data_IF_012754470202
#
_entry.id   IF_012754470202
#
_cell.length_a   1.000
_cell.length_b   1.000
_cell.length_c   1.000
_cell.angle_alpha   90.00
_cell.angle_beta   90.00
_cell.angle_gamma   90.00
#
_symmetry.space_group_name_H-M   'P 1'
#
loop_
_entity.id
_entity.type
_entity.pdbx_description
1 polymer ?
#
# COMPACT_ATOMS: atom_id res chain seq x y z
N UNK A 1 17.31 62.56 -16.42
CA UNK A 1 15.90 63.20 -15.80
C UNK A 1 15.09 62.35 -15.78
N UNK A 2 14.19 62.80 -14.92
CA UNK A 2 12.96 62.97 -14.55
C UNK A 2 12.66 60.92 -14.10
N UNK A 3 12.31 60.93 -13.02
CA UNK A 3 11.49 60.62 -12.06
C UNK A 3 9.98 60.57 -12.58
N UNK A 4 9.49 59.19 -11.57
CA UNK A 4 7.94 59.29 -11.31
C UNK A 4 8.06 57.93 -10.47
N UNK A 5 7.52 58.21 -8.70
CA UNK A 5 7.28 57.24 -8.42
C UNK A 5 5.89 57.12 -7.89
N UNK A 6 5.55 56.09 -8.07
CA UNK A 6 3.78 55.68 -8.04
C UNK A 6 3.51 55.03 -6.75
N UNK A 7 2.81 55.42 -5.80
CA UNK A 7 2.87 55.35 -4.61
C UNK A 7 1.02 54.51 -4.28
N UNK A 8 1.16 53.64 -4.04
CA UNK A 8 -0.39 53.02 -3.98
C UNK A 8 -0.71 52.33 -2.21
N UNK A 9 -1.33 52.93 -1.58
CA UNK A 9 -2.04 53.02 -0.16
C UNK A 9 -2.39 51.69 -0.12
N UNK A 10 -1.86 51.10 0.69
CA UNK A 10 -2.61 49.66 1.80
C UNK A 10 -4.28 50.05 2.01
N UNK A 11 -4.92 48.33 1.93
CA UNK A 11 -6.22 48.33 2.95
C UNK A 11 -5.83 47.66 4.16
N UNK A 12 -6.46 48.47 5.33
CA UNK A 12 -6.45 47.52 6.12
C UNK A 12 -7.27 45.81 5.85
N UNK A 13 -7.23 45.21 6.50
CA UNK A 13 -8.54 44.12 6.84
C UNK A 13 -9.20 44.70 8.18
N UNK A 14 -10.74 44.48 8.30
CA UNK A 14 -11.18 44.51 9.36
C UNK A 14 -11.34 43.79 10.16
N UNK A 15 -10.98 43.54 11.49
CA UNK A 15 -11.56 42.29 12.37
C UNK A 15 -13.10 42.41 12.46
N UNK A 16 -13.72 41.45 12.90
CA UNK A 16 -14.92 41.02 13.22
C UNK A 16 -14.91 39.93 14.40
N UNK A 17 -15.63 41.04 15.64
CA UNK A 17 -15.51 40.71 16.98
C UNK A 17 -17.12 40.59 17.22
N UNK A 18 -17.33 39.36 17.80
CA UNK A 18 -18.70 39.64 18.94
C UNK A 18 -20.23 38.76 18.27
N UNK A 19 -20.51 37.65 19.08
CA UNK A 19 -21.86 38.03 19.22
C UNK A 19 -22.12 36.04 19.83
N UNK A 20 -21.98 36.45 21.09
CA UNK A 20 -22.92 35.49 22.19
C UNK A 20 -23.92 35.83 21.90
N UNK A 21 -24.94 34.70 21.86
CA UNK A 21 -26.21 34.40 22.14
C UNK A 21 -26.26 33.25 23.28
N UNK A 22 -26.99 33.64 24.53
CA UNK A 22 -27.52 32.42 25.18
C UNK A 22 -29.05 32.27 25.03
N UNK A 23 -29.43 31.25 24.72
CA UNK A 23 -31.10 30.83 25.34
C UNK A 23 -31.21 29.51 25.17
N UNK A 24 -32.17 28.95 26.30
CA UNK A 24 -32.49 29.09 27.59
C UNK A 24 -33.41 27.25 27.60
N UNK A 25 -33.14 26.54 28.53
CA UNK A 25 -33.98 25.51 28.91
C UNK A 25 -35.48 25.79 29.10
N UNK A 26 -36.24 25.30 28.56
CA UNK A 26 -37.46 24.78 28.85
C UNK A 26 -37.52 23.24 29.18
N UNK A 27 -37.93 22.72 30.53
CA UNK A 27 -38.32 21.46 30.97
C UNK A 27 -39.79 21.29 31.23
N UNK A 28 -40.58 20.48 30.10
CA UNK A 28 -41.57 19.99 31.12
C UNK A 28 -41.99 18.78 30.89
N UNK A 29 -41.92 18.56 32.21
CA UNK A 29 -42.45 17.49 33.15
C UNK A 29 -43.79 17.43 32.64
N UNK A 30 -44.39 16.18 31.92
CA UNK A 30 -45.76 15.36 31.86
C UNK A 30 -45.69 14.16 33.14
N UNK A 31 -46.22 14.48 34.04
CA UNK A 31 -46.55 12.95 35.12
C UNK A 31 -47.99 12.34 34.36
N UNK A 32 -47.59 11.13 34.10
CA UNK A 32 -48.61 9.81 34.10
C UNK A 32 -48.52 9.11 34.87
N UNK A 33 -48.81 8.54 35.71
CA UNK A 33 -48.68 7.05 36.48
C UNK A 33 -49.87 6.11 35.96
N UNK A 34 -49.03 5.15 35.97
CA UNK A 34 -50.15 3.75 35.85
C UNK A 34 -49.14 2.83 36.46
N UNK A 35 -49.76 2.35 37.56
CA UNK A 35 -49.38 1.01 38.27
C UNK A 35 -49.39 -0.33 37.53
N UNK A 36 -47.53 -0.95 38.13
CA UNK A 36 -48.19 -2.28 38.58
C UNK A 36 -47.78 -3.13 37.54
N UNK A 37 -46.99 -3.72 37.34
CA UNK A 37 -46.45 -5.03 37.51
C UNK A 37 -45.06 -5.34 37.06
N UNK A 38 -44.59 -5.94 38.27
CA UNK A 38 -43.00 -6.73 38.78
C UNK A 38 -42.49 -7.96 38.43
N UNK A 39 -42.46 -7.74 36.87
CA UNK A 39 -41.67 -9.22 36.39
C UNK A 39 -39.89 -9.75 36.76
N UNK A 40 -40.24 -10.84 36.91
CA UNK A 40 -38.56 -11.21 37.52
C UNK A 40 -37.83 -10.76 36.60
N UNK A 41 -36.55 -11.03 37.30
CA UNK A 41 -35.26 -10.27 36.58
C UNK A 41 -35.06 -11.84 35.47
N UNK A 42 -35.34 -11.32 34.25
CA UNK A 42 -34.59 -12.39 33.13
C UNK A 42 -32.73 -12.58 32.89
N UNK A 43 -32.85 -13.70 33.38
CA UNK A 43 -31.21 -14.25 33.66
C UNK A 43 -30.49 -13.30 32.41
N UNK A 44 -29.12 -12.90 33.14
CA UNK A 44 -28.15 -12.57 32.30
C UNK A 44 -27.20 -13.27 31.07
N UNK A 45 -27.27 -12.63 30.06
CA UNK A 45 -26.72 -13.77 28.98
C UNK A 45 -25.00 -13.92 29.47
N UNK A 46 -24.68 -14.84 29.72
CA UNK A 46 -23.18 -15.27 29.90
C UNK A 46 -22.41 -14.25 28.66
N UNK A 47 -21.48 -13.49 28.90
CA UNK A 47 -20.21 -13.13 27.87
C UNK A 47 -20.11 -13.64 26.76
N UNK A 48 -20.66 -13.03 26.07
CA UNK A 48 -20.26 -14.37 25.04
C UNK A 48 -18.85 -14.18 24.77
N UNK A 49 -18.02 -14.91 24.81
CA UNK A 49 -16.93 -15.24 24.57
C UNK A 49 -15.72 -14.77 23.20
N UNK A 50 -15.07 -13.63 23.25
CA UNK A 50 -14.31 -13.42 21.88
C UNK A 50 -14.20 -14.21 21.35
N UNK A 51 -14.74 -13.94 19.86
CA UNK A 51 -14.35 -15.49 18.72
C UNK A 51 -12.88 -15.32 18.40
N UNK A 52 -12.51 -16.34 18.98
CA UNK A 52 -10.51 -16.85 18.89
C UNK A 52 -10.39 -16.51 17.28
N UNK A 53 -9.56 -15.72 17.41
CA UNK A 53 -8.65 -15.36 15.93
C UNK A 53 -8.43 -16.92 15.67
N UNK A 54 -8.89 -17.68 14.45
CA UNK A 54 -8.46 -18.52 13.21
C UNK A 54 -7.14 -18.88 13.36
N UNK A 55 -6.32 -19.52 13.88
CA UNK A 55 -4.84 -19.94 13.60
C UNK A 55 -4.99 -19.90 11.87
N UNK A 56 -4.05 -18.76 11.51
CA UNK A 56 -3.45 -18.99 10.47
C UNK A 56 -2.91 -20.16 9.84
N UNK A 57 -3.31 -20.76 8.85
CA UNK A 57 -2.94 -22.32 8.54
C UNK A 57 -1.52 -22.32 8.45
N UNK A 58 -0.46 -23.06 9.12
CA UNK A 58 0.75 -23.23 8.24
C UNK A 58 0.75 -23.87 7.29
N UNK A 59 1.45 -23.44 6.34
CA UNK A 59 1.94 -24.23 5.28
C UNK A 59 2.49 -25.42 5.07
N UNK A 60 1.99 -26.61 4.99
CA UNK A 60 2.87 -27.97 5.07
C UNK A 60 4.16 -28.23 4.79
N UNK A 61 4.91 -28.08 5.35
CA UNK A 61 6.51 -28.27 5.48
C UNK A 61 6.73 -29.62 4.72
N UNK A 62 7.45 -29.72 3.57
CA UNK A 62 7.70 -31.09 2.64
C UNK A 62 8.32 -31.96 3.94
N UNK A 63 7.98 -33.36 3.71
CA UNK A 63 8.38 -34.32 4.37
C UNK A 63 9.69 -34.76 3.73
N UNK A 64 10.81 -35.05 4.24
CA UNK A 64 12.12 -35.70 3.42
C UNK A 64 12.10 -37.41 3.11
N UNK A 65 11.44 -37.32 1.84
CA UNK A 65 11.29 -38.56 1.08
C UNK A 65 12.85 -38.88 1.39
N UNK A 66 13.29 -40.31 1.56
CA UNK A 66 14.71 -40.86 1.38
C UNK A 66 15.05 -41.10 -0.37
N UNK A 67 15.83 -40.07 -0.98
CA UNK A 67 16.34 -39.69 -2.19
C UNK A 67 17.95 -40.93 -2.09
N UNK A 68 17.72 -41.51 -3.20
CA UNK A 68 19.05 -42.85 -3.39
C UNK A 68 19.96 -41.14 -4.11
N UNK A 69 21.18 -41.78 -4.11
CA UNK A 69 22.42 -40.95 -4.26
C UNK A 69 22.26 -40.54 -5.72
N UNK A 70 21.92 -39.57 -6.62
CA UNK A 70 21.94 -39.07 -8.04
C UNK A 70 23.44 -37.98 -7.63
N UNK A 71 23.81 -38.40 -8.92
CA UNK A 71 25.41 -37.14 -8.93
C UNK A 71 24.39 -35.55 -8.95
N UNK A 72 24.74 -34.46 -8.13
CA UNK A 72 24.28 -33.17 -8.13
C UNK A 72 24.34 -33.00 -9.44
N UNK A 73 22.84 -32.34 -10.13
CA UNK A 73 22.81 -31.99 -11.36
C UNK A 73 23.04 -30.71 -10.90
N UNK A 74 24.09 -30.12 -11.45
CA UNK A 74 23.99 -28.22 -11.47
C UNK A 74 23.00 -27.49 -11.27
N UNK A 75 22.73 -27.03 -10.01
CA UNK A 75 21.86 -26.21 -9.17
C UNK A 75 21.76 -25.07 -10.61
N UNK A 76 20.68 -25.00 -11.02
CA UNK A 76 20.50 -23.48 -12.09
C UNK A 76 21.35 -22.06 -11.18
N UNK A 77 21.54 -21.24 -12.24
CA UNK A 77 21.89 -19.99 -11.54
C UNK A 77 21.20 -19.35 -10.96
N UNK A 78 21.06 -18.83 -10.11
CA UNK A 78 19.78 -18.02 -9.78
C UNK A 78 19.25 -17.00 -10.71
N UNK A 79 18.28 -16.96 -11.19
CA UNK A 79 17.93 -15.97 -11.93
C UNK A 79 17.66 -14.34 -11.62
N UNK A 80 17.87 -13.47 -12.17
CA UNK A 80 16.78 -12.36 -12.15
C UNK A 80 15.47 -12.71 -12.23
N UNK A 81 14.77 -11.45 -11.33
CA UNK A 81 12.80 -11.45 -11.26
C UNK A 81 12.42 -10.29 -11.16
N UNK A 82 11.41 -9.91 -11.46
CA UNK A 82 10.95 -8.39 -10.74
C UNK A 82 9.59 -8.72 -10.15
N UNK A 83 9.15 -7.55 -9.66
CA UNK A 83 7.73 -7.12 -9.12
C UNK A 83 7.77 -6.05 -9.96
N UNK A 84 6.27 -5.86 -10.10
CA UNK A 84 5.58 -4.60 -10.70
C UNK A 84 5.36 -3.98 -9.99
N UNK A 85 5.07 -2.27 -9.83
CA UNK A 85 4.48 -1.63 -8.78
C UNK A 85 4.06 -0.34 -9.39
N UNK A 86 2.57 -0.40 -9.08
CA UNK A 86 1.96 0.52 -9.62
C UNK A 86 1.22 1.63 -8.32
N UNK A 87 0.71 2.42 -8.50
CA UNK A 87 -0.07 3.01 -7.03
C UNK A 87 -0.82 4.44 -7.79
N UNK A 88 -1.84 5.05 -6.55
CA UNK A 88 -2.35 6.33 -6.99
C UNK A 88 -2.58 6.79 -8.93
N UNK A 89 -3.52 5.59 -9.56
CA UNK A 89 -4.43 5.46 -10.30
C UNK A 89 -5.45 6.29 -10.54
N UNK A 90 -5.88 6.89 -9.19
CA UNK A 90 -7.39 7.73 -9.05
C UNK A 90 -7.62 8.86 -10.27
N UNK A 91 -6.24 9.89 -10.29
CA UNK A 91 -6.74 10.68 -11.50
C UNK A 91 -6.80 9.82 -12.45
N UNK A 92 -6.80 9.11 -13.39
CA UNK A 92 -6.85 8.01 -14.59
C UNK A 92 -8.35 7.78 -14.41
N UNK A 93 -8.94 7.74 -13.12
CA UNK A 93 -10.28 7.19 -13.04
C UNK A 93 -10.92 8.33 -12.72
N UNK A 94 -10.63 9.46 -12.43
CA UNK A 94 -11.58 10.97 -12.25
C UNK A 94 -11.49 11.18 -13.73
N UNK A 95 -10.72 11.64 -14.24
CA UNK A 95 -10.63 12.69 -15.60
C UNK A 95 -10.74 11.25 -16.92
N UNK A 96 -11.84 11.33 -17.62
CA UNK A 96 -12.18 10.52 -18.68
C UNK A 96 -10.94 10.92 -20.13
N UNK A 97 -10.29 12.04 -19.95
CA UNK A 97 -9.38 11.63 -20.92
C UNK A 97 -8.02 11.26 -20.84
N UNK A 98 -7.98 11.08 -19.28
CA UNK A 98 -6.71 10.35 -18.73
C UNK A 98 -7.11 8.69 -18.88
N UNK A 99 -8.35 8.37 -18.37
CA UNK A 99 -8.50 7.27 -18.85
C UNK A 99 -8.14 6.42 -19.61
N UNK A 100 -8.03 6.64 -20.89
CA UNK A 100 -7.16 5.56 -21.64
C UNK A 100 -6.17 4.84 -21.38
N UNK A 101 -5.30 5.65 -20.68
CA UNK A 101 -3.57 5.31 -20.42
C UNK A 101 -3.70 3.61 -19.44
N UNK A 102 -5.14 3.42 -19.17
CA UNK A 102 -5.28 2.22 -18.06
C UNK A 102 -5.34 0.90 -18.73
N UNK A 103 -5.45 0.68 -19.81
CA UNK A 103 -5.91 -0.41 -20.38
C UNK A 103 -4.60 -0.65 -20.88
N UNK A 104 -3.70 0.31 -21.62
CA UNK A 104 -2.09 -0.20 -22.14
C UNK A 104 -1.70 -0.45 -21.13
N UNK A 105 -1.50 0.57 -20.05
CA UNK A 105 -0.50 -0.04 -18.87
C UNK A 105 -0.83 -1.09 -18.02
N UNK A 106 -1.76 -1.41 -18.06
CA UNK A 106 -2.00 -2.98 -17.72
C UNK A 106 -1.92 -4.12 -18.57
N UNK A 107 -2.42 -3.70 -19.53
CA UNK A 107 -1.89 -4.42 -20.82
C UNK A 107 -0.42 -5.25 -20.55
N UNK A 108 0.27 -4.22 -20.54
CA UNK A 108 1.88 -4.03 -20.94
C UNK A 108 2.64 -5.13 -19.89
N UNK A 109 1.85 -4.79 -18.36
CA UNK A 109 2.42 -5.49 -17.51
C UNK A 109 2.02 -7.21 -17.77
N UNK A 110 0.83 -7.36 -18.02
CA UNK A 110 0.67 -8.43 -18.20
C UNK A 110 1.36 -9.30 -19.55
N UNK A 111 1.69 -8.79 -20.51
CA UNK A 111 2.15 -9.26 -21.77
C UNK A 111 3.95 -9.45 -21.50
N UNK A 112 4.49 -8.32 -20.21
CA UNK A 112 5.69 -8.17 -20.28
C UNK A 112 6.22 -9.23 -19.24
N UNK A 113 5.74 -10.02 -18.49
CA UNK A 113 5.97 -11.08 -17.42
C UNK A 113 6.68 -11.84 -17.67
N UNK A 114 7.10 -12.60 -18.60
CA UNK A 114 7.77 -13.65 -19.02
C UNK A 114 9.34 -12.65 -19.63
N UNK A 115 9.33 -11.69 -20.00
CA UNK A 115 10.18 -11.06 -20.30
C UNK A 115 11.07 -10.37 -19.45
N UNK A 116 10.34 -9.88 -18.12
CA UNK A 116 11.12 -9.52 -17.05
C UNK A 116 10.96 -10.44 -15.69
N UNK A 117 10.66 -11.45 -16.08
CA UNK A 117 9.92 -12.98 -15.03
C UNK A 117 9.51 -11.80 -13.98
N UNK A 118 8.32 -11.13 -14.06
CA UNK A 118 7.67 -10.94 -13.32
C UNK A 118 6.66 -11.66 -12.51
N UNK A 119 6.80 -11.54 -11.16
CA UNK A 119 6.41 -12.65 -9.94
C UNK A 119 5.05 -12.15 -9.36
N UNK A 120 4.98 -11.08 -9.17
CA UNK A 120 3.81 -10.15 -8.87
C UNK A 120 3.61 -8.65 -9.25
N UNK A 121 2.76 -8.32 -9.22
CA UNK A 121 2.66 -6.59 -9.57
C UNK A 121 1.52 -6.30 -7.91
N UNK A 122 1.92 -5.30 -7.37
CA UNK A 122 1.75 -4.57 -6.69
C UNK A 122 0.73 -3.48 -6.86
N UNK A 123 -0.17 -3.08 -5.84
CA UNK A 123 -0.93 -1.96 -6.53
C UNK A 123 -0.80 -0.96 -5.04
N UNK A 124 -0.18 -0.29 -4.88
CA UNK A 124 0.03 0.46 -3.27
C UNK A 124 -1.19 1.60 -3.53
N UNK A 125 -2.42 1.09 -3.61
CA UNK A 125 -3.87 1.93 -3.33
C UNK A 125 -4.23 3.33 -4.03
N UNK A 126 -4.94 3.98 -3.95
CA UNK A 126 -5.88 4.79 -4.49
C UNK A 126 -6.19 4.51 -6.31
N UNK A 127 -6.89 3.26 -6.57
CA UNK A 127 -7.47 2.84 -7.25
C UNK A 127 -8.19 3.46 -8.16
N UNK A 128 -9.32 4.63 -7.36
CA UNK A 128 -9.88 5.78 -7.32
C UNK A 128 -10.57 6.85 -6.94
N UNK A 129 -10.63 7.88 -7.51
CA UNK A 129 -10.76 8.99 -6.76
C UNK A 129 -11.77 8.95 -5.91
N UNK A 130 -12.85 8.31 -5.71
CA UNK A 130 -14.21 8.50 -5.01
C UNK A 130 -14.57 6.68 -5.03
N UNK A 131 -14.31 5.75 -4.04
CA UNK A 131 -14.61 4.66 -3.96
C UNK A 131 -15.67 4.49 -4.03
N UNK A 132 -16.83 5.66 -3.26
CA UNK A 132 -18.57 5.64 -3.59
C UNK A 132 -18.81 5.89 -5.40
N UNK A 133 -18.12 6.08 -5.87
CA UNK A 133 -17.93 6.79 -7.42
C UNK A 133 -18.29 5.30 -8.50
N UNK A 134 -19.25 4.31 -9.05
CA UNK A 134 -19.06 3.40 -9.35
C UNK A 134 -18.65 3.62 -10.71
N UNK A 135 -18.35 4.91 -11.84
CA UNK A 135 -18.03 5.15 -12.78
C UNK A 135 -16.76 5.15 -12.48
N UNK A 136 -16.20 5.37 -11.54
CA UNK A 136 -14.71 5.23 -11.15
C UNK A 136 -13.85 3.55 -11.41
N UNK A 137 -14.63 2.63 -10.51
CA UNK A 137 -14.38 1.64 -10.77
C UNK A 137 -14.49 0.73 -12.20
N UNK A 138 -15.68 1.14 -12.76
CA UNK A 138 -16.15 1.05 -14.54
C UNK A 138 -14.67 1.46 -15.37
N UNK A 139 -14.04 2.03 -14.89
CA UNK A 139 -13.17 2.76 -15.88
C UNK A 139 -11.73 1.95 -15.40
N UNK A 140 -11.34 1.36 -14.52
CA UNK A 140 -10.14 0.31 -14.04
C UNK A 140 -10.46 -0.64 -13.95
N UNK A 141 -11.38 -1.18 -13.50
CA UNK A 141 -11.79 -2.39 -13.23
C UNK A 141 -11.29 -3.56 -15.01
N UNK A 142 -11.68 -3.25 -16.18
CA UNK A 142 -11.43 -3.78 -17.20
C UNK A 142 -9.94 -3.58 -17.70
N UNK A 143 -9.02 -2.75 -17.22
CA UNK A 143 -8.12 -3.16 -17.09
C UNK A 143 -7.10 -4.20 -16.25
N UNK A 144 -7.81 -3.54 -14.96
CA UNK A 144 -7.24 -4.57 -13.83
C UNK A 144 -7.58 -6.27 -13.90
N UNK A 145 -8.48 -6.41 -14.54
CA UNK A 145 -8.94 -7.98 -15.73
C UNK A 145 -8.01 -8.40 -16.30
N UNK A 146 -7.13 -7.87 -16.99
CA UNK A 146 -6.07 -8.66 -17.35
C UNK A 146 -4.73 -9.03 -16.84
N UNK A 147 -5.15 -9.00 -15.60
CA UNK A 147 -4.07 -9.39 -14.68
C UNK A 147 -4.91 -10.94 -14.43
N UNK A 148 -6.20 -11.57 -14.49
CA UNK A 148 -7.19 -12.25 -13.96
C UNK A 148 -6.35 -13.88 -14.37
N UNK A 149 -6.12 -14.22 -13.38
CA UNK A 149 -5.05 -15.60 -13.93
C UNK A 149 -3.55 -15.76 -14.71
N UNK A 150 -3.58 -14.32 -15.07
CA UNK A 150 -2.20 -14.18 -15.35
C UNK A 150 -0.77 -13.92 -15.11
N UNK A 151 -0.98 -13.24 -13.87
CA UNK A 151 -0.31 -12.27 -12.79
C UNK A 151 -0.79 -12.17 -11.43
N UNK A 152 0.02 -12.84 -10.32
CA UNK A 152 -0.38 -12.41 -9.20
C UNK A 152 -0.52 -10.92 -8.83
N UNK A 153 -1.47 -10.90 -8.05
CA UNK A 153 -2.05 -9.15 -7.86
C UNK A 153 -2.03 -9.18 -6.47
N UNK A 154 -1.44 -7.93 -5.86
CA UNK A 154 -1.55 -7.53 -4.33
C UNK A 154 -2.05 -6.14 -4.41
N UNK A 155 -3.85 -6.37 -3.87
CA UNK A 155 -4.40 -4.54 -4.06
C UNK A 155 -4.15 -4.38 -2.85
N UNK A 156 -3.77 -2.87 -2.58
CA UNK A 156 -4.17 -1.88 -1.11
C UNK A 156 -4.58 -1.01 -1.01
N UNK A 157 -5.83 -1.25 -0.38
CA UNK A 157 -7.09 0.08 -0.23
C UNK A 157 -6.06 1.16 0.27
N UNK A 158 -6.49 2.83 -0.71
CA UNK A 158 -6.10 4.07 0.13
C UNK A 158 -7.13 4.72 0.27
N UNK A 159 -6.65 5.85 1.14
CA UNK A 159 -8.12 6.57 1.73
C UNK A 159 -9.07 7.05 0.43
N UNK A 160 -9.13 7.35 -0.93
CA UNK A 160 -9.69 7.71 -1.99
C UNK A 160 -10.64 6.48 -2.04
N UNK A 161 -10.05 5.31 -1.76
CA UNK A 161 -10.77 3.90 -2.14
C UNK A 161 -11.94 3.67 -0.87
N UNK A 162 -11.63 3.89 0.27
CA UNK A 162 -12.34 3.40 1.38
C UNK A 162 -12.25 4.20 2.57
N UNK A 163 -12.05 5.82 2.19
CA UNK A 163 -12.06 7.35 3.17
C UNK A 163 -12.77 8.24 2.57
N UNK A 164 -13.24 8.16 0.96
CA UNK A 164 -13.72 9.70 0.36
C UNK A 164 -14.84 10.56 1.39
N UNK A 165 -15.77 9.52 1.37
CA UNK A 165 -17.08 10.22 2.19
C UNK A 165 -16.83 9.48 3.46
N UNK A 166 -17.49 8.42 3.64
CA UNK A 166 -17.39 7.02 4.48
C UNK A 166 -16.40 6.35 4.56
N UNK A 167 -15.98 6.38 5.69
CA UNK A 167 -15.12 5.35 6.09
C UNK A 167 -15.72 4.20 6.16
N UNK A 168 -15.47 3.05 5.48
CA UNK A 168 -15.63 2.12 4.85
C UNK A 168 -14.92 1.48 3.95
N UNK A 169 -14.44 0.07 3.69
CA UNK A 169 -13.77 -0.74 2.83
C UNK A 169 -15.10 -1.34 1.78
N UNK A 170 -16.25 -0.97 2.40
CA UNK A 170 -17.57 -1.87 1.43
C UNK A 170 -17.11 -1.83 0.03
N UNK A 171 -17.20 -0.26 -0.55
CA UNK A 171 -16.84 0.27 -2.20
C UNK A 171 -15.80 -0.28 -2.52
N UNK A 172 -14.99 -1.02 -1.68
CA UNK A 172 -13.41 -1.25 -2.15
C UNK A 172 -13.86 -3.39 -2.54
N UNK A 173 -14.59 -3.49 -1.44
CA UNK A 173 -14.49 -5.35 -1.02
C UNK A 173 -15.44 -5.89 -1.90
N UNK A 174 -16.42 -4.84 -2.74
CA UNK A 174 -17.31 -5.09 -3.89
C UNK A 174 -16.89 -4.94 -5.11
N UNK A 175 -15.13 -5.13 -5.41
CA UNK A 175 -14.59 -4.85 -6.34
C UNK A 175 -14.08 -6.43 -7.45
N UNK A 176 -14.30 -6.51 -8.40
CA UNK A 176 -14.10 -8.23 -8.92
C UNK A 176 -12.60 -9.10 -8.20
N UNK A 177 -11.46 -7.99 -8.72
CA UNK A 177 -10.42 -8.91 -8.05
C UNK A 177 -10.28 -8.92 -6.61
N UNK A 178 -11.00 -8.98 -5.72
CA UNK A 178 -10.93 -9.44 -4.38
C UNK A 178 -10.97 -10.62 -4.45
N UNK A 179 -11.97 -11.18 -5.41
CA UNK A 179 -12.48 -12.75 -4.92
C UNK A 179 -11.43 -13.85 -5.93
N UNK A 180 -10.11 -13.12 -6.54
CA UNK A 180 -9.56 -13.87 -7.33
C UNK A 180 -8.10 -14.39 -5.80
N UNK A 181 -8.27 -13.73 -4.66
CA UNK A 181 -7.07 -13.88 -3.72
C UNK A 181 -7.63 -15.01 -2.99
N UNK A 182 -7.00 -15.96 -2.14
CA UNK A 182 -7.07 -17.09 -1.92
C UNK A 182 -7.51 -16.23 0.04
N UNK A 183 -8.86 -16.82 0.12
CA UNK A 183 -9.42 -16.37 1.87
C UNK A 183 -8.37 -16.42 2.78
N UNK A 184 -7.50 -17.95 2.90
CA UNK A 184 -6.17 -17.59 3.79
C UNK A 184 -4.91 -16.66 4.14
N UNK A 185 -4.87 -16.16 2.49
CA UNK A 185 -3.97 -15.30 2.71
C UNK A 185 -4.84 -13.48 2.77
N UNK A 186 -6.11 -13.30 3.15
CA UNK A 186 -6.83 -12.15 3.51
C UNK A 186 -6.80 -11.95 5.02
N UNK A 187 -6.65 -10.58 5.37
CA UNK A 187 -7.18 -10.07 6.54
C UNK A 187 -8.48 -9.11 6.19
N UNK A 188 -9.50 -9.59 7.20
CA UNK A 188 -11.26 -9.23 7.38
C UNK A 188 -11.63 -9.70 5.83
N UNK A 189 -11.28 -10.07 4.87
CA UNK A 189 -12.10 -10.75 3.69
C UNK A 189 -11.27 -9.48 2.68
N UNK A 190 -10.20 -9.01 2.78
CA UNK A 190 -9.63 -8.30 2.06
C UNK A 190 -8.97 -7.02 2.30
N UNK A 191 -9.54 -6.51 3.55
CA UNK A 191 -9.00 -5.37 4.14
C UNK A 191 -7.38 -5.44 4.42
N UNK A 192 -6.41 -6.29 3.73
CA UNK A 192 -5.28 -7.07 4.12
C UNK A 192 -4.68 -7.99 3.07
N UNK A 193 -3.51 -8.07 2.59
CA UNK A 193 -3.07 -9.39 1.74
C UNK A 193 -1.87 -9.74 2.19
N UNK A 194 -1.49 -11.07 2.03
CA UNK A 194 -0.42 -11.61 1.99
C UNK A 194 0.24 -12.91 0.96
N UNK A 195 1.18 -12.45 0.24
CA UNK A 195 1.70 -13.34 -0.92
C UNK A 195 2.94 -13.89 -0.46
N UNK A 196 3.41 -15.39 -0.55
CA UNK A 196 4.46 -16.26 -0.34
C UNK A 196 4.64 -16.38 -1.94
N UNK A 197 5.94 -16.16 -2.49
CA UNK A 197 6.61 -17.06 -3.01
C UNK A 197 8.13 -17.20 -3.58
N UNK A 198 8.98 -17.64 -3.92
CA UNK A 198 10.16 -18.29 -4.12
C UNK A 198 10.83 -17.43 -5.76
N UNK A 199 11.54 -17.27 -5.88
CA UNK A 199 12.00 -16.70 -6.93
C UNK A 199 13.80 -16.57 -6.83
N UNK A 200 14.72 -16.35 -7.53
CA UNK A 200 16.42 -16.64 -7.79
C UNK A 200 16.75 -17.27 -6.50
N UNK A 201 16.10 -18.27 -5.82
CA UNK A 201 16.25 -19.37 -4.77
C UNK A 201 15.93 -18.58 -3.43
N UNK A 202 15.30 -17.51 -3.21
CA UNK A 202 15.01 -17.29 -2.25
C UNK A 202 13.67 -16.78 -1.97
N UNK A 203 12.96 -17.08 -0.43
CA UNK A 203 11.82 -16.64 -0.10
C UNK A 203 11.21 -15.43 0.07
N UNK A 204 10.44 -14.93 -0.41
CA UNK A 204 9.45 -13.69 -0.01
C UNK A 204 8.26 -13.76 0.64
N UNK A 205 7.84 -12.88 1.07
CA UNK A 205 6.70 -12.64 1.53
C UNK A 205 6.31 -11.27 1.32
N UNK A 206 5.51 -11.05 0.72
CA UNK A 206 5.18 -9.38 0.59
C UNK A 206 3.38 -9.52 1.33
N UNK A 207 3.09 -8.44 2.21
CA UNK A 207 1.93 -7.99 3.23
C UNK A 207 2.08 -6.68 2.56
N UNK A 208 0.36 -6.44 2.45
CA UNK A 208 -0.32 -5.58 1.59
C UNK A 208 -1.71 -5.69 2.76
N UNK A 209 -1.32 -4.21 4.07
CA UNK A 209 -2.17 -3.54 4.32
C UNK A 209 -2.81 -2.61 4.35
N UNK A 210 -4.33 -2.20 3.97
CA UNK A 210 -4.90 -1.20 3.44
C UNK A 210 -5.74 -0.15 4.89
N UNK A 211 -5.35 1.43 3.81
CA UNK A 211 -5.48 2.51 4.48
C UNK A 211 -6.32 2.30 5.82
N UNK A 212 -7.48 2.30 6.20
CA UNK A 212 -8.10 2.11 7.50
C UNK A 212 -7.61 0.90 8.28
N UNK A 213 -6.79 -0.07 8.40
CA UNK A 213 -6.21 -1.12 8.81
C UNK A 213 -4.88 -1.00 9.42
N UNK A 214 -4.35 0.46 8.97
CA UNK A 214 -3.08 0.69 9.97
C UNK A 214 -3.73 1.00 11.47
N UNK A 215 -4.03 -0.11 12.65
CA UNK A 215 -4.92 0.30 13.67
C UNK A 215 -4.47 -0.92 13.94
N UNK A 216 -4.49 -1.03 15.40
CA UNK A 216 -4.03 -2.02 16.64
C UNK A 216 -4.34 -3.44 16.25
N UNK A 217 -5.25 -3.59 15.69
CA UNK A 217 -5.58 -5.01 15.15
C UNK A 217 -4.83 -5.12 13.57
N UNK A 218 -4.93 -4.45 12.94
CA UNK A 218 -3.90 -4.72 11.64
C UNK A 218 -2.42 -5.21 11.10
N UNK A 219 -2.10 -4.06 12.77
CA UNK A 219 -0.43 -4.01 12.96
C UNK A 219 -0.53 -5.25 13.74
N UNK A 220 -1.32 -5.48 15.09
CA UNK A 220 -0.97 -7.19 15.45
C UNK A 220 -1.24 -8.06 14.06
N UNK A 221 -1.86 -8.07 13.34
CA UNK A 221 -2.14 -9.03 12.33
C UNK A 221 -0.46 -8.89 11.35
N UNK A 222 0.18 -7.87 10.86
CA UNK A 222 0.82 -7.59 10.33
C UNK A 222 2.26 -8.35 10.62
N UNK A 223 2.24 -8.21 12.10
CA UNK A 223 3.38 -8.79 12.83
C UNK A 223 3.85 -9.94 12.52
N UNK A 224 2.13 -10.45 13.00
CA UNK A 224 2.06 -11.74 13.03
C UNK A 224 2.63 -12.53 12.19
N UNK A 225 1.97 -12.39 11.13
CA UNK A 225 2.41 -12.50 9.65
C UNK A 225 3.98 -12.53 9.62
N UNK A 226 4.74 -11.65 9.82
CA UNK A 226 5.82 -11.59 9.55
C UNK A 226 6.56 -12.34 10.41
N UNK A 227 6.30 -12.52 11.26
CA UNK A 227 7.15 -13.00 12.63
C UNK A 227 6.87 -14.73 12.11
N UNK A 228 5.46 -15.24 11.14
CA UNK A 228 5.11 -16.54 11.12
C UNK A 228 6.10 -17.03 9.78
N UNK A 229 6.92 -16.17 9.22
CA UNK A 229 7.62 -16.34 7.73
C UNK A 229 8.73 -15.71 7.95
N UNK A 230 9.40 -15.47 9.34
CA UNK A 230 10.91 -15.48 9.25
C UNK A 230 12.02 -15.59 8.45
N UNK A 231 12.06 -16.69 8.06
CA UNK A 231 12.46 -17.16 7.02
C UNK A 231 12.51 -16.85 5.38
N UNK A 232 11.82 -15.67 5.06
CA UNK A 232 11.32 -15.18 3.86
C UNK A 232 11.79 -13.48 4.47
N UNK A 233 12.89 -12.94 2.67
CA UNK A 233 12.17 -11.42 2.23
C UNK A 233 11.20 -11.29 2.78
N UNK A 234 11.06 -9.96 3.90
CA UNK A 234 10.00 -9.43 3.65
C UNK A 234 9.91 -8.08 3.25
N UNK A 235 8.73 -7.78 2.18
CA UNK A 235 7.93 -6.19 1.69
C UNK A 235 6.86 -6.02 2.38
N UNK A 236 6.70 -5.15 2.89
CA UNK A 236 5.47 -4.22 3.21
C UNK A 236 4.78 -3.56 1.84
N UNK A 237 3.58 -3.25 1.83
CA UNK A 237 3.41 -3.08 1.17
C UNK A 237 2.09 -1.71 1.66
N UNK A 238 2.24 -0.25 1.84
CA UNK A 238 1.16 -0.18 2.42
C UNK A 238 0.69 1.28 1.30
N UNK A 239 -0.11 1.94 1.73
CA UNK A 239 -0.85 3.45 1.06
C UNK A 239 0.27 4.58 1.59
N UNK A 240 0.41 4.62 2.76
CA UNK A 240 0.85 6.14 3.84
C UNK A 240 2.49 5.30 3.93
N UNK A 241 3.25 5.98 4.04
CA UNK A 241 4.53 5.59 4.71
C UNK A 241 5.59 6.37 5.03
N UNK A 242 6.14 7.09 3.89
CA UNK A 242 6.53 8.74 3.11
C UNK A 242 6.11 9.60 3.36
N UNK A 243 6.39 10.58 4.11
CA UNK A 243 6.08 12.02 3.84
C UNK A 243 6.64 12.83 2.67
N UNK A 244 6.90 14.10 2.90
CA UNK A 244 7.68 15.03 2.56
C UNK A 244 8.69 15.47 3.02
N UNK A 245 10.11 15.20 1.85
CA UNK A 245 11.23 15.85 2.61
C UNK A 245 12.05 16.87 1.98
N UNK A 246 12.85 17.48 2.47
CA UNK A 246 13.47 18.54 1.73
C UNK A 246 15.20 17.76 0.77
N UNK A 247 15.30 16.60 1.01
CA UNK A 247 16.47 16.12 0.56
C UNK A 247 16.61 14.36 0.96
N UNK A 248 15.87 13.72 -0.28
CA UNK A 248 15.83 12.50 -0.09
C UNK A 248 15.66 11.64 1.06
N UNK A 249 15.87 12.62 2.10
CA UNK A 249 15.59 11.54 3.25
C UNK A 249 14.07 12.07 4.04
N UNK A 250 13.26 11.64 3.42
CA UNK A 250 11.66 11.78 3.38
C UNK A 250 11.52 11.51 5.01
N UNK A 251 10.86 12.49 5.48
CA UNK A 251 10.04 12.01 6.98
C UNK A 251 8.31 10.97 7.15
N UNK A 252 8.63 10.50 7.91
CA UNK A 252 7.79 9.20 7.99
C UNK A 252 5.99 10.24 7.92
N UNK A 253 5.17 10.11 7.83
CA UNK A 253 3.59 10.24 7.81
C UNK A 253 2.94 9.84 8.96
N UNK A 254 1.66 10.12 9.52
CA UNK A 254 1.80 9.16 10.91
C UNK A 254 1.59 7.89 10.84
N UNK A 255 0.68 7.52 8.98
CA UNK A 255 0.88 6.17 9.33
C UNK A 255 2.03 5.17 8.81
N UNK A 256 3.35 5.77 8.61
CA UNK A 256 4.52 5.78 8.66
C UNK A 256 5.42 5.29 10.10
N UNK A 257 5.02 6.12 10.73
CA UNK A 257 5.58 6.17 12.06
C UNK A 257 4.80 5.05 12.86
N UNK A 258 3.61 5.18 13.04
CA UNK A 258 3.07 3.53 13.42
C UNK A 258 3.65 1.89 12.92
N UNK A 259 3.98 2.16 11.42
CA UNK A 259 4.00 0.76 11.13
C UNK A 259 5.51 1.06 10.88
N UNK A 260 6.36 1.27 11.33
CA UNK A 260 8.12 1.73 11.25
C UNK A 260 8.06 1.38 12.79
N UNK A 261 7.01 1.90 13.83
CA UNK A 261 7.68 1.24 15.46
C UNK A 261 6.69 -0.19 15.78
N UNK A 262 5.66 -0.67 14.98
CA UNK A 262 5.00 -1.67 15.07
C UNK A 262 5.30 -2.83 14.45
N UNK A 263 5.59 -2.81 13.06
CA UNK A 263 6.05 -3.73 12.37
C UNK A 263 7.12 -4.23 11.55
N UNK A 264 7.47 -2.78 11.35
CA UNK A 264 8.79 -2.84 10.61
C UNK A 264 10.27 -3.30 11.35
N UNK A 265 10.25 -2.58 12.55
CA UNK A 265 10.99 -2.27 13.71
C UNK A 265 11.33 -4.06 14.25
N UNK A 266 10.16 -4.25 14.59
CA UNK A 266 10.20 -5.45 15.82
C UNK A 266 10.09 -6.59 14.63
N UNK A 267 10.31 -6.90 13.01
CA UNK A 267 10.52 -7.57 12.50
C UNK A 267 11.51 -7.69 11.83
N UNK A 268 12.97 -8.50 11.99
CA UNK A 268 13.77 -8.66 11.35
C UNK A 268 13.64 -9.37 9.46
N UNK A 269 13.30 -9.59 9.37
CA UNK A 269 12.97 -9.84 8.39
C UNK A 269 12.40 -9.07 7.12
N UNK A 270 12.13 -7.71 7.67
CA UNK A 270 11.13 -6.76 6.74
C UNK A 270 12.70 -6.07 6.43
N UNK A 271 12.31 -6.04 4.95
CA UNK A 271 13.64 -5.43 4.10
C UNK A 271 13.32 -4.24 3.39
N UNK A 272 11.98 -4.51 3.00
CA UNK A 272 11.47 -3.22 1.91
C UNK A 272 9.60 -3.05 2.62
N UNK A 273 9.49 -1.82 2.17
CA UNK A 273 8.29 -0.68 2.43
C UNK A 273 8.06 0.32 0.62
N UNK A 274 7.21 -0.71 0.29
CA UNK A 274 6.42 0.41 -0.56
C UNK A 274 4.95 1.21 -0.41
N UNK A 275 5.86 2.37 -0.46
CA UNK A 275 4.09 3.23 -0.96
C UNK A 275 3.91 4.39 -1.92
N UNK A 276 2.81 5.25 -1.76
CA UNK A 276 2.07 5.98 -2.40
C UNK A 276 1.97 7.04 -1.96
N UNK A 277 0.35 7.60 -1.66
CA UNK A 277 -0.11 8.74 -1.21
C UNK A 277 0.94 10.39 -1.36
N UNK A 278 1.63 10.61 -0.87
CA UNK A 278 2.10 11.85 -1.34
C UNK A 278 3.11 11.95 -2.39
N UNK A 279 3.06 12.83 -3.30
CA UNK A 279 3.22 13.04 -4.66
C UNK A 279 4.39 13.40 -4.96
N UNK A 280 5.28 12.63 -5.84
CA UNK A 280 6.40 12.49 -6.09
C UNK A 280 6.95 11.62 -5.73
N UNK A 281 8.52 11.11 -5.82
CA UNK A 281 9.49 10.45 -5.44
C UNK A 281 10.04 10.47 -4.46
N UNK A 282 10.47 9.39 -3.11
CA UNK A 282 11.61 9.21 -2.34
C UNK A 282 12.40 8.04 -1.96
N UNK A 283 12.79 8.20 -1.43
CA UNK A 283 14.15 6.82 -1.42
C UNK A 283 14.64 7.21 0.01
N UNK A 284 14.66 6.23 1.16
CA UNK A 284 14.68 6.37 2.84
C UNK A 284 15.09 5.24 2.93
N UNK A 285 16.71 4.89 3.45
CA UNK A 285 17.03 3.86 3.69
C UNK A 285 17.50 4.00 5.06
N UNK A 286 16.83 3.09 6.03
CA UNK A 286 17.25 2.68 7.62
C UNK A 286 18.15 1.99 7.89
N UNK A 287 19.12 2.08 8.83
CA UNK A 287 19.41 0.68 9.43
C UNK A 287 19.17 0.37 10.68
N UNK A 288 19.12 -0.80 10.99
CA UNK A 288 18.29 -1.38 12.48
C UNK A 288 19.44 -2.46 12.74
N UNK A 289 19.79 -2.08 14.12
CA UNK A 289 20.05 -2.78 15.35
C UNK A 289 19.55 -3.65 15.54
N UNK A 290 19.18 -4.61 15.21
CA UNK A 290 18.17 -5.78 15.91
C UNK A 290 18.91 -6.74 17.18
N UNK A 291 20.23 -6.96 17.70
CA UNK A 291 20.23 -7.36 18.94
C UNK A 291 20.77 -6.34 19.23
N UNK A 292 20.84 -5.21 19.50
CA UNK A 292 21.53 -3.94 20.60
C UNK A 292 23.18 -3.52 20.85
N UNK A 293 23.79 -4.22 19.75
CA UNK A 293 25.25 -4.31 19.83
C UNK A 293 26.10 -3.05 20.01
N UNK A 294 25.03 -2.05 19.07
CA UNK A 294 25.63 -0.70 18.07
C UNK A 294 26.20 -0.81 17.15
N UNK A 295 25.87 -2.19 16.12
CA UNK A 295 26.47 -2.39 14.50
C UNK A 295 25.19 -2.71 14.19
N UNK A 296 24.63 -2.07 12.81
CA UNK A 296 23.17 -2.48 11.81
C UNK A 296 23.52 -3.73 11.36
N UNK A 297 22.85 -5.25 11.69
CA UNK A 297 22.62 -5.66 10.76
C UNK A 297 21.69 -5.50 9.52
N UNK A 298 20.51 -4.92 9.52
CA UNK A 298 19.84 -5.22 9.09
C UNK A 298 19.46 -3.57 8.23
N UNK A 299 19.27 -3.72 6.71
CA UNK A 299 18.97 -2.27 5.80
C UNK A 299 17.47 -2.89 5.65
N UNK A 300 16.53 -1.87 5.84
CA UNK A 300 15.41 -1.45 4.98
C UNK A 300 15.60 -0.56 4.02
N UNK A 301 14.87 -0.84 2.99
CA UNK A 301 14.92 0.18 1.67
C UNK A 301 12.94 0.70 2.10
N UNK A 302 12.88 2.18 2.32
CA UNK A 302 11.54 2.50 2.31
C UNK A 302 11.32 3.48 1.05
N UNK A 303 10.53 2.96 0.07
CA UNK A 303 10.54 3.40 -1.12
C UNK A 303 8.93 4.69 -1.18
N UNK A 304 8.87 5.22 -2.11
CA UNK A 304 7.50 6.05 -2.41
C UNK A 304 7.86 6.54 -4.04
N UNK A 305 6.42 6.57 -4.67
CA UNK A 305 6.63 7.04 -5.73
C UNK A 305 5.07 7.15 -5.97
N UNK A 306 4.49 8.47 -6.62
CA UNK A 306 3.50 8.96 -7.36
C UNK A 306 3.48 10.01 -8.55
N UNK A 307 2.76 9.88 -9.31
CA UNK A 307 2.68 10.46 -10.84
C UNK A 307 1.17 11.05 -10.83
N UNK A 308 0.50 10.98 -9.68
CA UNK A 308 -1.07 12.29 -9.82
C UNK A 308 -1.15 13.15 -9.80
N UNK A 309 -0.23 13.93 -9.69
CA UNK A 309 -0.21 15.25 -10.36
C UNK A 309 0.03 15.52 -12.01
N UNK A 310 0.47 14.33 -12.41
CA UNK A 310 0.44 14.76 -13.89
C UNK A 310 -1.59 14.52 -14.45
N UNK A 311 -1.15 15.20 -14.87
CA UNK A 311 -2.53 16.18 -15.93
C UNK A 311 -3.28 15.96 -17.57
N UNK A 312 -1.55 15.27 -18.18
CA UNK A 312 -1.34 15.16 -19.87
C UNK A 312 -1.55 13.78 -19.79
N UNK A 313 -2.15 13.50 -20.89
CA UNK A 313 -2.32 11.47 -21.66
C UNK A 313 -1.33 10.97 -21.62
N UNK A 314 -0.33 11.84 -22.06
CA UNK A 314 1.18 11.59 -22.30
C UNK A 314 2.41 11.61 -21.11
N UNK A 315 1.33 12.01 -19.70
CA UNK A 315 2.30 11.95 -18.42
C UNK A 315 1.68 10.99 -17.40
N UNK A 316 0.78 9.90 -17.61
CA UNK A 316 0.00 8.79 -16.86
C UNK A 316 0.73 7.44 -17.41
N UNK A 317 0.28 6.75 -16.11
CA UNK A 317 0.15 5.37 -16.34
C UNK A 317 1.92 5.00 -15.95
N UNK A 318 2.37 5.88 -15.28
CA UNK A 318 3.83 5.47 -14.82
C UNK A 318 3.19 4.11 -13.74
N UNK A 319 4.30 3.41 -13.99
CA UNK A 319 4.76 2.38 -13.26
C UNK A 319 6.30 2.11 -12.80
N UNK A 320 6.46 1.45 -11.89
CA UNK A 320 8.30 1.13 -11.58
C UNK A 320 8.20 -0.65 -11.57
N UNK A 321 9.00 -0.76 -12.08
CA UNK A 321 9.78 -2.27 -12.25
C UNK A 321 10.60 -2.17 -11.38
N UNK A 322 11.22 -3.19 -10.29
CA UNK A 322 11.62 -3.86 -9.20
C UNK A 322 12.16 -5.08 -9.56
N UNK A 323 13.29 -4.78 -10.25
CA UNK A 323 14.37 -5.99 -10.49
C UNK A 323 15.58 -6.57 -9.92
N UNK A 324 15.08 -7.91 -9.09
CA UNK A 324 15.90 -8.52 -7.95
C UNK A 324 16.87 -9.10 -9.22
N UNK A 325 18.12 -8.71 -8.28
CA UNK A 325 19.32 -9.85 -9.03
C UNK A 325 19.91 -10.24 -7.81
N UNK A 326 19.44 -11.98 -7.85
CA UNK A 326 19.71 -12.59 -6.45
C UNK A 326 21.13 -12.93 -6.38
N UNK A 327 21.86 -13.02 -7.27
CA UNK A 327 23.18 -13.09 -6.71
C UNK A 327 23.82 -11.75 -6.09
N UNK A 328 23.88 -10.32 -6.57
CA UNK A 328 24.42 -9.40 -5.72
C UNK A 328 23.53 -8.82 -4.83
N UNK A 329 22.50 -9.78 -4.60
CA UNK A 329 21.01 -8.87 -3.64
C UNK A 329 20.78 -7.20 -3.72
N UNK A 330 21.01 -7.02 -5.31
CA UNK A 330 20.54 -5.63 -5.48
C UNK A 330 19.31 -5.47 -5.91
N UNK A 331 18.56 -5.14 -5.87
CA UNK A 331 17.12 -4.03 -6.54
C UNK A 331 17.40 -2.86 -7.58
N UNK A 332 17.55 -3.40 -9.26
CA UNK A 332 17.19 -2.05 -9.75
C UNK A 332 16.18 -1.41 -9.99
N UNK A 333 15.45 -0.68 -9.81
CA UNK A 333 14.58 0.49 -9.54
C UNK A 333 14.09 0.98 -11.45
N UNK A 334 13.35 0.51 -12.24
CA UNK A 334 13.08 1.12 -13.49
C UNK A 334 11.66 2.08 -13.62
N UNK A 335 11.45 3.03 -13.35
CA UNK A 335 10.41 3.61 -13.91
C UNK A 335 9.79 3.80 -15.56
N UNK A 336 8.78 3.39 -15.45
CA UNK A 336 8.29 3.10 -17.04
C UNK A 336 6.71 3.58 -17.23
N UNK A 337 6.65 4.28 -18.66
CA UNK A 337 5.31 4.57 -19.31
C UNK A 337 4.53 3.89 -20.28
N UNK A 338 4.01 2.57 -19.87
CA UNK A 338 4.03 1.58 -21.26
C UNK A 338 3.11 2.08 -22.36
N UNK A 339 1.93 2.98 -21.57
CA UNK A 339 1.02 3.91 -22.35
C UNK A 339 1.50 4.76 -23.55
N UNK A 340 2.95 4.92 -22.62
CA UNK A 340 3.50 5.61 -24.27
C UNK A 340 4.49 5.44 -24.97
N UNK A 341 4.64 3.61 -24.77
CA UNK A 341 6.03 3.34 -25.00
C UNK A 341 7.57 3.58 -24.76
N UNK A 342 7.48 4.21 -23.48
CA UNK A 342 8.82 4.41 -23.44
C UNK A 342 9.14 4.21 -21.69
N UNK A 343 10.50 4.12 -21.87
CA UNK A 343 11.02 3.40 -20.27
C UNK A 343 11.82 4.84 -19.77
N UNK A 344 11.47 5.89 -20.24
CA UNK A 344 12.56 7.31 -20.19
C UNK A 344 12.36 8.08 -18.98
N UNK A 345 13.44 7.51 -18.27
CA UNK A 345 12.69 8.74 -17.32
C UNK A 345 13.06 10.39 -17.48
N UNK A 346 12.47 10.87 -16.95
CA UNK A 346 12.72 12.58 -17.84
C UNK A 346 14.36 12.63 -17.53
N UNK A 347 14.83 13.56 -18.32
CA UNK A 347 16.71 13.48 -17.85
C UNK A 347 17.09 14.25 -17.23
N UNK A 348 16.36 14.91 -16.36
CA UNK A 348 16.20 15.60 -15.27
C UNK A 348 16.18 14.95 -14.03
N UNK A 349 15.45 13.71 -13.83
CA UNK A 349 15.07 13.13 -12.73
C UNK A 349 15.69 11.59 -12.98
N UNK A 350 16.75 11.26 -14.09
CA UNK A 350 16.91 9.73 -14.31
C UNK A 350 17.41 9.16 -12.98
N UNK A 351 18.32 9.49 -12.05
CA UNK A 351 18.55 9.57 -11.04
C UNK A 351 17.89 8.89 -9.85
N UNK A 352 16.43 9.73 -9.61
CA UNK A 352 15.23 9.11 -8.77
C UNK A 352 14.31 8.20 -9.59
N UNK A 353 14.64 7.83 -10.77
CA UNK A 353 13.98 6.98 -11.65
C UNK A 353 14.22 5.71 -11.71
N UNK A 354 15.72 5.91 -12.15
CA UNK A 354 16.12 4.87 -12.60
C UNK A 354 17.73 4.71 -11.61
N UNK A 355 17.99 3.59 -10.53
CA UNK A 355 18.97 3.56 -9.51
C UNK A 355 18.73 1.96 -9.23
N UNK A 356 19.75 1.87 -8.39
CA UNK A 356 20.18 0.08 -8.24
C UNK A 356 20.61 0.91 -6.45
N UNK A 357 19.67 -0.26 -5.69
CA UNK A 357 20.14 -0.80 -4.16
C UNK A 357 21.23 -1.50 -3.94
N UNK A 358 21.95 -1.98 -3.33
CA UNK A 358 22.63 -2.82 -3.20
C UNK A 358 22.34 -3.12 -1.70
N UNK A 359 22.63 -4.54 -1.75
CA UNK A 359 22.07 -5.52 -0.46
C UNK A 359 20.54 -4.91 -0.17
N UNK A 360 19.62 -5.30 -0.93
CA UNK A 360 18.61 -4.42 -0.97
C UNK A 360 17.46 -5.64 -0.05
N UNK A 361 18.11 -7.25 0.35
CA UNK A 361 17.27 -7.88 0.69
C UNK A 361 18.46 -9.13 1.01
#
# INVERSE_FOLDING_TARGET
MRNRAGNVRGRACRSWEGGALAAGLLALALLCGCAGRQAAPAPTPDPAGEPASAPVPALPKASPETVARHEPTPTPEPTPFSIAWITDTQTMTMYPSLAPALLPTFRWIAQSREEYNTQLLIHTANFVENGWNPLHWKRINPAIALLEGELPFLPVAGNHDVAKKVLSYEPYLAQPFIAWQAPERQYRGGEGYCERFTAGGTDFLVLGLGYLSVNEAGLAWAREVFRQNDDCVGILAVHSYLSYGSDRTSELTGHGALLRQEVVAPCGNVRMVLSGHVKGNALRIENFDDDGDGQPERQVVCMRHNYQQNRYPDQVGYLRMLIFDPVSRAVSVLTCAPAQGSFTAAPDRADEEHFTIENAF
#
